data_IF_283267288209
#
_entry.id   IF_283267288209
#
_cell.length_a   1.000
_cell.length_b   1.000
_cell.length_c   1.000
_cell.angle_alpha   90.00
_cell.angle_beta   90.00
_cell.angle_gamma   90.00
#
_symmetry.space_group_name_H-M   'P 1'
#
loop_
_entity.id
_entity.type
_entity.pdbx_description
1 polymer ?
#
# COMPACT_ATOMS: atom_id res chain seq x y z
N UNK A 1 -46.79 -38.18 25.24
CA UNK A 1 -46.53 -39.51 24.60
C UNK A 1 -45.47 -39.43 23.73
N UNK A 2 -44.26 -40.32 23.83
CA UNK A 2 -43.08 -39.85 23.79
C UNK A 2 -42.51 -41.20 22.28
N UNK A 3 -41.49 -40.49 21.71
CA UNK A 3 -40.89 -41.36 20.67
C UNK A 3 -40.95 -41.20 19.13
N UNK A 4 -40.08 -41.20 18.36
CA UNK A 4 -39.05 -42.06 18.14
C UNK A 4 -37.91 -40.97 16.79
N UNK A 5 -36.67 -40.90 17.03
CA UNK A 5 -35.67 -40.36 15.99
C UNK A 5 -35.49 -41.72 14.83
N UNK A 6 -35.49 -41.12 13.99
CA UNK A 6 -34.47 -41.37 12.73
C UNK A 6 -33.66 -40.76 12.12
N UNK A 7 -32.25 -40.87 12.40
CA UNK A 7 -30.86 -41.05 11.93
C UNK A 7 -30.68 -42.00 11.19
N UNK A 8 -30.51 -41.57 9.99
CA UNK A 8 -30.17 -42.26 9.08
C UNK A 8 -29.33 -40.76 8.43
N UNK A 9 -28.61 -40.78 7.61
CA UNK A 9 -27.22 -41.06 8.06
C UNK A 9 -26.08 -40.43 6.76
N UNK A 10 -24.84 -39.93 6.92
CA UNK A 10 -23.87 -39.45 6.18
C UNK A 10 -23.94 -39.12 4.87
N UNK A 11 -23.73 -37.93 4.89
CA UNK A 11 -22.20 -36.85 3.98
C UNK A 11 -21.60 -36.69 4.59
N UNK A 12 -20.01 -36.89 4.12
CA UNK A 12 -18.79 -36.40 5.08
C UNK A 12 -19.21 -34.90 4.68
N UNK A 13 -19.16 -33.50 5.53
CA UNK A 13 -18.78 -32.81 5.49
C UNK A 13 -17.43 -32.49 5.58
N UNK A 14 -16.46 -32.47 4.15
CA UNK A 14 -15.48 -31.17 4.41
C UNK A 14 -15.79 -29.88 4.27
N UNK A 15 -15.69 -29.65 5.86
CA UNK A 15 -15.97 -28.13 5.76
C UNK A 15 -14.60 -27.96 6.14
N UNK A 16 -13.81 -27.59 5.06
CA UNK A 16 -12.59 -26.55 5.04
C UNK A 16 -13.13 -25.23 5.16
N UNK A 17 -13.08 -24.67 6.10
CA UNK A 17 -14.13 -23.17 5.96
C UNK A 17 -12.68 -22.53 5.95
N UNK A 18 -12.04 -21.92 4.69
CA UNK A 18 -11.08 -21.22 4.43
C UNK A 18 -11.66 -20.20 2.96
N UNK A 19 -12.39 -19.73 3.47
CA UNK A 19 -12.65 -19.02 2.08
C UNK A 19 -11.00 -18.12 1.88
N UNK A 20 -10.00 -18.73 1.05
CA UNK A 20 -9.27 -17.72 0.49
C UNK A 20 -9.84 -16.42 0.11
N UNK A 21 -10.00 -15.47 0.80
CA UNK A 21 -10.54 -14.31 0.70
C UNK A 21 -10.14 -14.04 -0.86
N UNK A 22 -10.71 -13.17 -1.52
CA UNK A 22 -10.01 -12.70 -2.63
C UNK A 22 -9.61 -11.32 -2.62
N UNK A 23 -9.83 -10.83 -1.57
CA UNK A 23 -9.64 -9.35 -1.02
C UNK A 23 -9.11 -9.55 0.56
N UNK A 24 -7.82 -8.27 0.58
CA UNK A 24 -7.30 -8.15 1.73
C UNK A 24 -7.98 -6.67 1.83
N UNK A 25 -7.31 -6.20 3.27
CA UNK A 25 -6.96 -5.06 3.79
C UNK A 25 -5.40 -4.62 3.83
N UNK A 26 -5.31 -3.70 2.99
CA UNK A 26 -3.60 -2.91 2.91
C UNK A 26 -4.08 -1.77 3.50
N UNK A 27 -2.40 -1.46 3.95
CA UNK A 27 -1.96 -0.49 4.76
C UNK A 27 -0.87 0.28 3.90
N UNK A 28 -0.54 1.15 3.18
CA UNK A 28 0.89 1.71 3.19
C UNK A 28 1.58 2.93 4.04
N UNK A 29 2.50 2.68 4.78
CA UNK A 29 3.00 3.59 5.43
C UNK A 29 4.21 4.20 4.64
N UNK A 30 4.08 5.42 4.28
CA UNK A 30 4.65 5.98 3.31
C UNK A 30 6.00 7.19 3.90
N UNK A 31 7.26 6.84 4.08
CA UNK A 31 7.93 7.69 4.67
C UNK A 31 9.15 8.27 4.18
N UNK A 32 9.49 9.43 4.04
CA UNK A 32 10.27 10.46 3.15
C UNK A 32 12.05 11.07 4.05
N UNK A 33 12.77 10.48 3.60
CA UNK A 33 14.13 11.50 4.86
C UNK A 33 14.96 12.18 3.79
N UNK A 34 15.82 12.74 4.65
CA UNK A 34 16.80 13.68 3.77
C UNK A 34 16.10 15.20 3.01
N UNK A 35 17.05 15.24 1.76
CA UNK A 35 16.56 16.78 0.96
C UNK A 35 15.03 16.35 0.27
N UNK A 36 14.32 15.62 0.84
CA UNK A 36 13.45 14.95 -0.64
C UNK A 36 12.09 16.18 -1.17
N UNK A 37 12.12 17.16 -0.40
CA UNK A 37 11.37 18.55 -0.92
C UNK A 37 11.91 18.95 -2.25
N UNK A 38 13.58 18.65 -2.58
CA UNK A 38 14.53 18.94 -4.02
C UNK A 38 14.23 18.40 -4.95
N UNK A 39 13.38 16.92 -4.74
CA UNK A 39 13.02 16.00 -5.84
C UNK A 39 12.10 15.90 -6.02
N UNK A 40 11.34 16.37 -7.18
CA UNK A 40 9.95 16.31 -7.78
C UNK A 40 9.96 14.51 -7.71
N UNK A 41 8.59 14.27 -7.10
CA UNK A 41 8.21 13.29 -6.71
C UNK A 41 6.78 13.09 -7.59
N UNK A 42 6.43 11.86 -7.55
CA UNK A 42 5.11 11.29 -8.26
C UNK A 42 4.79 10.21 -7.75
N UNK A 43 3.68 9.50 -7.36
CA UNK A 43 3.16 8.34 -6.12
C UNK A 43 1.73 8.22 -6.34
N UNK A 44 1.55 6.62 -7.09
CA UNK A 44 0.00 6.67 -7.15
C UNK A 44 0.25 5.21 -6.33
N UNK A 45 -1.06 5.08 -5.91
CA UNK A 45 -1.32 4.11 -4.49
C UNK A 45 -2.66 3.62 -5.15
N UNK A 46 -2.67 2.25 -5.87
CA UNK A 46 -3.99 2.22 -6.76
C UNK A 46 -4.46 0.28 -6.30
N UNK A 47 -5.67 0.14 -6.51
CA UNK A 47 -6.11 -1.40 -6.33
C UNK A 47 -7.41 -1.50 -5.19
N UNK A 48 -7.56 -0.13 -4.78
CA UNK A 48 -8.87 0.08 -4.22
C UNK A 48 -9.56 1.70 -3.20
N UNK A 49 -10.49 1.82 -2.88
CA UNK A 49 -10.32 3.31 -2.23
C UNK A 49 -10.09 3.51 -0.70
N UNK A 50 -8.34 3.89 -1.26
CA UNK A 50 -7.48 4.26 -0.08
C UNK A 50 -8.05 5.37 0.70
N UNK A 51 -8.00 5.52 1.76
CA UNK A 51 -8.16 6.57 2.71
C UNK A 51 -7.02 6.98 3.56
N UNK A 52 -6.78 8.43 4.37
CA UNK A 52 -5.66 8.71 4.84
C UNK A 52 -5.84 8.07 6.18
N UNK A 53 -5.26 7.04 6.88
CA UNK A 53 -5.29 6.31 7.94
C UNK A 53 -6.15 7.13 9.14
N UNK A 54 -7.28 6.90 9.84
CA UNK A 54 -7.45 7.36 11.06
C UNK A 54 -8.24 8.67 10.54
N UNK A 55 -9.10 8.75 9.40
CA UNK A 55 -9.65 9.97 8.38
C UNK A 55 -10.63 9.26 7.99
N UNK A 56 -11.53 10.16 7.30
CA UNK A 56 -12.94 9.76 6.31
C UNK A 56 -11.82 10.42 4.79
N UNK A 57 -10.96 10.90 4.97
CA UNK A 57 -10.36 11.73 3.48
C UNK A 57 -9.63 10.73 2.18
N UNK A 58 -10.67 10.86 1.05
CA UNK A 58 -10.08 9.79 0.13
C UNK A 58 -8.09 10.35 0.07
N UNK A 59 -7.70 9.61 -0.32
CA UNK A 59 -5.89 9.67 -0.84
C UNK A 59 -6.58 10.00 -2.36
N UNK A 60 -5.90 10.86 -3.09
CA UNK A 60 -5.63 11.60 -4.17
C UNK A 60 -5.15 10.34 -5.40
N UNK A 61 -5.95 10.07 -6.48
CA UNK A 61 -5.38 8.89 -7.35
C UNK A 61 -3.61 9.10 -7.75
N UNK A 62 -3.41 10.36 -7.65
CA UNK A 62 -2.13 10.97 -8.16
C UNK A 62 -1.38 12.20 -6.57
N UNK A 63 -0.50 11.73 -6.19
CA UNK A 63 0.26 12.07 -5.12
C UNK A 63 0.99 12.67 -5.57
N UNK A 64 1.38 14.19 -5.73
CA UNK A 64 2.55 15.46 -6.23
C UNK A 64 2.54 16.54 -4.96
N UNK A 65 3.18 17.15 -5.48
CA UNK A 65 3.31 18.52 -4.89
C UNK A 65 3.19 18.70 -3.32
N UNK A 66 2.00 19.16 -2.77
CA UNK A 66 1.64 19.26 -1.47
C UNK A 66 1.47 18.54 -0.87
N UNK A 67 0.92 17.66 -1.70
CA UNK A 67 0.31 16.03 -0.98
C UNK A 67 1.79 15.04 -0.66
N UNK A 68 2.79 15.58 -0.94
CA UNK A 68 4.04 14.46 -0.69
C UNK A 68 5.25 15.82 -0.09
N UNK A 69 5.02 16.99 0.70
CA UNK A 69 5.51 17.80 1.88
C UNK A 69 5.74 17.15 3.06
N UNK A 70 4.57 16.42 3.61
CA UNK A 70 5.19 15.70 4.48
C UNK A 70 5.91 14.82 4.56
N UNK A 71 6.99 14.31 6.01
CA UNK A 71 7.97 13.42 5.95
C UNK A 71 7.26 12.18 6.01
N UNK A 72 5.70 12.03 6.38
CA UNK A 72 5.51 10.97 5.93
C UNK A 72 3.95 10.46 6.05
N UNK A 73 3.54 9.51 5.90
CA UNK A 73 1.63 9.63 5.75
C UNK A 73 1.80 8.21 5.79
N UNK A 74 0.02 8.07 6.62
CA UNK A 74 -0.21 6.29 6.03
C UNK A 74 -2.09 6.34 5.69
N UNK A 75 -1.86 5.25 4.73
CA UNK A 75 -2.96 4.82 4.02
C UNK A 75 -3.87 3.54 4.14
N UNK A 76 -4.96 3.66 3.85
CA UNK A 76 -5.82 2.28 4.02
C UNK A 76 -6.56 2.15 3.41
N UNK A 77 -7.18 1.03 2.57
CA UNK A 77 -7.92 0.48 1.50
C UNK A 77 -8.62 -0.74 2.44
N UNK A 78 -9.64 -1.36 2.33
CA UNK A 78 -10.98 -2.41 2.92
C UNK A 78 -10.50 -3.33 1.05
N UNK A 79 -11.27 -4.68 1.14
CA UNK A 79 -11.58 -5.27 -0.09
C UNK A 79 -10.60 -4.90 -1.43
N UNK A 80 -9.04 -5.21 -1.10
CA UNK A 80 -8.50 -5.28 -2.12
C UNK A 80 -8.06 -6.01 -2.61
N UNK A 81 -8.24 -6.35 -3.96
CA UNK A 81 -7.73 -7.70 -4.77
C UNK A 81 -6.10 -7.63 -4.91
N UNK A 82 -5.83 -6.47 -5.41
CA UNK A 82 -4.27 -6.32 -5.41
C UNK A 82 -3.75 -4.84 -5.24
N UNK A 83 -2.74 -4.59 -4.56
CA UNK A 83 -2.59 -3.27 -4.21
C UNK A 83 -1.55 -3.04 -5.56
N UNK A 84 -1.07 -1.89 -6.03
CA UNK A 84 -0.58 -1.20 -6.80
C UNK A 84 0.20 -0.22 -6.65
N UNK A 85 1.58 0.37 -6.53
CA UNK A 85 2.27 1.49 -5.87
C UNK A 85 2.91 1.39 -6.88
N UNK A 86 2.99 3.00 -8.20
CA UNK A 86 4.01 3.25 -8.93
C UNK A 86 4.73 4.37 -8.36
N UNK A 87 5.66 5.00 -8.55
CA UNK A 87 6.64 5.90 -8.04
C UNK A 87 7.22 6.65 -9.70
N UNK A 88 7.62 7.17 -9.85
CA UNK A 88 8.35 8.78 -10.45
C UNK A 88 9.21 9.49 -9.31
N UNK A 89 10.59 9.71 -9.52
CA UNK A 89 11.45 10.73 -8.52
C UNK A 89 12.49 10.99 -9.64
N UNK A 90 12.75 12.52 -9.29
CA UNK A 90 13.71 13.00 -9.88
C UNK A 90 14.76 14.16 -9.36
N UNK A 91 15.68 14.33 -8.93
CA UNK A 91 16.03 15.90 -8.70
C UNK A 91 15.62 16.57 -9.27
N UNK A 92 14.84 17.75 -8.83
CA UNK A 92 14.52 19.10 -9.24
C UNK A 92 15.52 19.71 -10.07
N UNK A 93 14.44 20.50 -11.28
CA UNK A 93 15.78 20.89 -12.29
C UNK A 93 16.06 22.87 -11.86
N UNK A 94 15.16 23.04 -10.75
CA UNK A 94 15.13 24.35 -10.44
C UNK A 94 15.75 24.48 -9.07
N UNK A 95 16.40 23.32 -8.44
CA UNK A 95 17.39 23.30 -7.33
C UNK A 95 18.80 23.02 -7.98
N UNK A 96 19.76 23.18 -6.83
CA UNK A 96 21.45 23.02 -6.99
C UNK A 96 21.96 22.42 -5.99
N UNK A 97 23.28 22.10 -6.02
CA UNK A 97 23.86 21.76 -5.03
C UNK A 97 23.83 20.00 -4.43
N UNK A 98 24.45 19.56 -3.85
CA UNK A 98 24.50 18.48 -3.35
C UNK A 98 23.01 17.87 -2.81
N UNK A 99 21.99 16.33 -3.13
CA UNK A 99 20.97 16.64 -2.12
C UNK A 99 20.76 14.88 -2.41
N UNK A 100 20.27 14.44 -1.54
CA UNK A 100 19.77 12.83 -0.58
C UNK A 100 18.85 12.88 -0.04
N UNK A 101 18.21 11.72 -0.72
CA UNK A 101 16.48 11.19 -0.08
C UNK A 101 16.58 9.93 -0.38
N UNK A 102 15.56 9.39 0.89
CA UNK A 102 14.83 8.29 0.80
C UNK A 102 13.43 8.28 1.06
N UNK A 103 13.07 7.29 0.41
CA UNK A 103 11.44 7.05 -0.14
C UNK A 103 11.55 5.40 0.67
N UNK A 104 10.90 5.38 1.74
CA UNK A 104 10.51 3.83 1.99
C UNK A 104 9.03 3.79 2.11
N UNK A 105 8.41 2.95 1.91
CA UNK A 105 6.89 2.26 2.29
C UNK A 105 7.18 0.94 2.91
N UNK A 106 6.12 0.79 3.76
CA UNK A 106 6.28 -0.23 4.16
C UNK A 106 4.70 -0.45 4.40
N UNK A 107 4.40 -1.80 3.66
CA UNK A 107 3.33 -2.28 3.18
C UNK A 107 2.51 -3.40 4.10
N UNK A 108 1.36 -3.25 4.19
CA UNK A 108 1.09 -4.04 5.21
C UNK A 108 -0.34 -5.14 5.01
N UNK A 109 -0.56 -6.19 5.30
CA UNK A 109 -1.95 -6.87 5.04
C UNK A 109 -2.39 -7.25 5.55
N UNK A 110 -3.99 -6.72 5.98
CA UNK A 110 -4.67 -7.73 6.83
C UNK A 110 -4.02 -7.04 8.71
N UNK A 111 -3.54 -5.99 8.55
CA UNK A 111 -2.52 -5.98 10.00
C UNK A 111 -0.60 -6.17 10.37
N UNK A 112 -0.99 -7.53 9.34
CA UNK A 112 1.20 -7.65 9.31
C UNK A 112 1.74 -6.85 8.66
N UNK A 113 2.66 -6.37 8.72
CA UNK A 113 3.99 -6.41 8.04
C UNK A 113 3.94 -7.20 7.00
N UNK A 114 4.21 -6.83 5.51
CA UNK A 114 4.13 -7.71 4.41
C UNK A 114 5.94 -7.40 4.17
N UNK A 115 6.28 -6.18 3.76
CA UNK A 115 7.31 -5.17 2.88
C UNK A 115 7.71 -4.28 3.78
N UNK A 116 8.96 -3.92 4.11
CA UNK A 116 9.29 -2.48 3.93
C UNK A 116 10.71 -2.42 2.48
N UNK A 117 9.98 -1.60 1.48
CA UNK A 117 11.00 -0.93 -0.04
C UNK A 117 11.63 0.31 0.27
N UNK A 118 12.75 0.52 0.45
CA UNK A 118 13.54 1.80 0.68
C UNK A 118 13.86 2.27 -0.62
N UNK A 119 14.03 3.04 -1.48
CA UNK A 119 14.84 4.01 -2.32
C UNK A 119 15.41 4.78 -2.11
N UNK A 120 16.76 5.05 -2.39
CA UNK A 120 17.85 6.49 -2.35
C UNK A 120 17.94 6.83 -3.35
N UNK A 121 17.38 8.21 -3.54
CA UNK A 121 17.64 9.12 -4.55
C UNK A 121 19.19 10.47 -4.31
N UNK A 122 19.94 10.26 -5.24
CA UNK A 122 20.84 11.53 -5.81
C UNK A 122 20.50 12.92 -6.20
N UNK A 123 21.25 13.83 -6.55
CA UNK A 123 21.29 14.77 -6.97
C UNK A 123 22.02 14.44 -8.58
N UNK A 124 22.00 13.54 -8.68
CA UNK A 124 22.40 12.92 -10.33
C UNK A 124 21.32 12.18 -11.05
N UNK A 125 20.18 11.51 -10.10
CA UNK A 125 19.02 10.62 -9.99
C UNK A 125 17.93 11.94 -11.09
N UNK A 126 18.43 11.49 -12.34
CA UNK A 126 17.05 11.82 -13.72
C UNK A 126 15.70 10.83 -13.31
N UNK A 127 15.00 11.35 -13.77
CA UNK A 127 13.35 10.46 -14.00
C UNK A 127 13.60 8.78 -13.79
N UNK A 128 13.45 8.26 -12.38
CA UNK A 128 13.34 7.49 -12.00
C UNK A 128 12.18 6.46 -11.94
N UNK A 129 11.58 5.38 -12.15
CA UNK A 129 10.44 4.71 -12.71
C UNK A 129 10.58 3.75 -11.49
N UNK A 130 9.88 3.55 -10.15
CA UNK A 130 9.69 2.11 -9.57
C UNK A 130 8.25 1.70 -9.53
N UNK A 131 8.00 0.47 -9.55
CA UNK A 131 6.72 -0.17 -9.60
C UNK A 131 6.86 -0.94 -8.50
N UNK A 132 5.96 -1.24 -7.37
CA UNK A 132 5.42 -2.40 -6.38
C UNK A 132 4.23 -3.22 -6.52
N UNK A 133 3.96 -4.40 -6.88
CA UNK A 133 2.60 -4.96 -7.03
C UNK A 133 2.32 -6.22 -5.95
N UNK A 134 1.37 -6.26 -5.00
CA UNK A 134 0.73 -7.48 -4.12
C UNK A 134 -0.14 -7.80 -4.21
N UNK A 135 -0.76 -9.14 -4.71
CA UNK A 135 -1.77 -9.75 -4.39
C UNK A 135 -2.87 -10.31 -3.11
N UNK A 136 -3.77 -9.97 -2.82
CA UNK A 136 -4.46 -10.66 -1.33
C UNK A 136 -3.98 -11.56 -1.02
N UNK A 137 -3.51 -12.67 -1.93
CA UNK A 137 -3.35 -14.10 -1.98
C UNK A 137 -2.15 -14.36 -2.10
#
# INVERSE_FOLDING_TARGET
MILFLLLVGCGKDNDDPNPTTSTATFRVDVSQTGDYQKFTRIITIAGGDFKYRGTTDPVPAVLLGDNLNTASFSVEALNVEELSISTMTGFSPVETGPAAMTLKFSVYRNGTLLEEKTFSYTEVTKDKSDDLSYKAN
#
